data_IF_623739424439
#
_entry.id   IF_623739424439
#
_cell.length_a   1.000
_cell.length_b   1.000
_cell.length_c   1.000
_cell.angle_alpha   90.00
_cell.angle_beta   90.00
_cell.angle_gamma   90.00
#
_symmetry.space_group_name_H-M   'P 1'
#
loop_
_entity.id
_entity.type
_entity.pdbx_description
1 polymer ?
#
# COMPACT_ATOMS: atom_id res chain seq x y z
N UNK A 1 -17.41 -8.58 -5.62
CA UNK A 1 -16.71 -7.59 -4.51
C UNK A 1 -17.91 -6.60 -4.19
N UNK A 2 -18.41 -6.71 -3.37
CA UNK A 2 -18.88 -5.49 -2.83
C UNK A 2 -18.75 -4.20 -2.33
N UNK A 3 -17.94 -3.16 -3.16
CA UNK A 3 -16.99 -2.14 -3.21
C UNK A 3 -17.82 -1.14 -2.30
N UNK A 4 -18.34 -1.57 -1.24
CA UNK A 4 -18.57 -0.91 0.06
C UNK A 4 -17.43 -0.20 0.51
N UNK A 5 -16.62 0.22 -0.48
CA UNK A 5 -15.55 1.44 0.21
C UNK A 5 -16.43 2.14 1.32
N UNK A 6 -16.88 2.40 2.38
CA UNK A 6 -16.67 3.18 3.36
C UNK A 6 -15.72 4.22 3.07
N UNK A 7 -16.19 5.33 3.21
CA UNK A 7 -15.20 6.73 2.84
C UNK A 7 -14.75 7.06 4.77
N UNK A 8 -14.79 6.21 5.33
CA UNK A 8 -14.74 6.26 6.43
C UNK A 8 -12.50 5.42 6.87
N UNK A 9 -11.97 6.55 6.70
CA UNK A 9 -10.08 6.27 6.36
C UNK A 9 -10.19 5.80 8.40
N UNK A 10 -9.67 4.78 8.88
CA UNK A 10 -9.14 4.51 10.62
C UNK A 10 -8.29 5.52 10.73
N UNK A 11 -8.45 6.52 12.06
CA UNK A 11 -7.64 7.34 12.23
C UNK A 11 -6.46 6.65 13.24
N UNK A 12 -5.30 6.72 13.53
CA UNK A 12 -4.59 5.85 14.45
C UNK A 12 -3.87 7.40 15.31
N UNK A 13 -3.53 7.62 16.33
CA UNK A 13 -2.83 8.94 16.78
C UNK A 13 -2.87 9.94 15.44
N UNK A 14 -4.05 10.05 14.92
CA UNK A 14 -3.68 11.34 13.56
C UNK A 14 -3.44 10.79 12.37
N UNK A 15 -3.02 9.86 12.66
CA UNK A 15 -2.44 8.92 10.70
C UNK A 15 -3.70 8.34 10.15
N UNK A 16 -4.05 8.65 8.87
CA UNK A 16 -4.99 7.78 7.99
C UNK A 16 -4.49 7.31 7.39
N UNK A 17 -5.09 6.12 7.31
CA UNK A 17 -4.95 4.69 6.85
C UNK A 17 -6.26 3.94 6.31
N UNK A 18 -5.37 4.18 5.03
CA UNK A 18 -6.46 2.86 3.67
C UNK A 18 -6.17 1.17 3.93
N UNK A 19 -7.09 0.78 4.56
CA UNK A 19 -6.79 -0.90 4.88
C UNK A 19 -7.44 -1.85 3.04
N UNK A 20 -6.91 -2.68 2.34
CA UNK A 20 -7.00 -3.24 1.30
C UNK A 20 -6.19 -4.20 1.68
N UNK A 21 -7.30 -5.53 0.92
CA UNK A 21 -6.43 -6.93 0.83
C UNK A 21 -6.09 -7.51 -0.44
N UNK A 22 -5.31 -8.24 -0.57
CA UNK A 22 -4.93 -8.77 -1.35
C UNK A 22 -5.14 -8.62 -2.89
N UNK A 23 -6.41 -8.69 -3.71
CA UNK A 23 -6.53 -8.57 -4.70
C UNK A 23 -6.70 -6.91 -5.41
N UNK A 24 -7.04 -6.44 -4.33
CA UNK A 24 -7.21 -4.85 -4.35
C UNK A 24 -6.28 -4.33 -5.16
N UNK A 25 -4.69 -4.47 -4.63
CA UNK A 25 -3.99 -4.18 -5.72
C UNK A 25 -3.75 -3.95 -6.53
N UNK A 26 -4.55 -4.58 -7.64
CA UNK A 26 -4.36 -5.03 -8.74
C UNK A 26 -5.65 -3.74 -9.42
N UNK A 27 -5.76 -2.98 -8.24
CA UNK A 27 -7.28 -2.57 -9.00
C UNK A 27 -6.89 -0.63 -8.38
N UNK A 28 -6.40 0.07 -9.43
CA UNK A 28 -5.56 1.29 -8.50
C UNK A 28 -6.84 2.36 -8.23
N UNK A 29 -7.89 2.09 -8.99
CA UNK A 29 -9.30 2.92 -8.25
C UNK A 29 -9.23 3.11 -6.96
N UNK A 30 -9.11 1.61 -6.24
CA UNK A 30 -9.76 1.71 -4.82
C UNK A 30 -8.78 2.39 -4.03
N UNK A 31 -7.63 2.52 -4.52
CA UNK A 31 -6.41 2.74 -3.72
C UNK A 31 -6.53 4.69 -3.95
N UNK A 32 -7.04 5.32 -5.21
CA UNK A 32 -6.60 6.56 -5.46
C UNK A 32 -7.08 7.35 -4.47
N UNK A 33 -6.21 8.45 -3.74
CA UNK A 33 -6.60 9.17 -3.31
C UNK A 33 -7.60 10.23 -3.73
N UNK A 34 -8.92 10.60 -3.06
CA UNK A 34 -9.45 12.11 -3.39
C UNK A 34 -9.31 13.03 -2.54
N UNK A 35 -10.37 13.93 -2.07
CA UNK A 35 -10.97 14.63 -1.25
C UNK A 35 -9.85 14.62 -0.22
N UNK A 36 -10.52 13.16 0.83
CA UNK A 36 -9.55 13.26 2.09
C UNK A 36 -8.59 12.25 1.91
N UNK A 37 -7.56 12.71 1.60
CA UNK A 37 -5.89 12.14 1.58
C UNK A 37 -5.74 11.31 2.67
N UNK A 38 -5.43 10.01 2.33
CA UNK A 38 -4.37 9.10 3.50
C UNK A 38 -3.03 9.07 3.25
N UNK A 39 -2.65 8.33 4.65
CA UNK A 39 -1.02 8.75 4.68
C UNK A 39 -0.25 7.46 4.72
N UNK A 40 -0.95 6.63 4.94
CA UNK A 40 -1.01 5.17 4.70
C UNK A 40 -1.48 4.20 4.08
N UNK A 41 -1.10 3.76 2.92
CA UNK A 41 -2.14 2.15 2.39
C UNK A 41 -1.20 0.89 2.62
N UNK A 42 -2.04 0.23 2.87
CA UNK A 42 -2.03 -0.67 3.96
C UNK A 42 -2.53 -2.27 3.33
N UNK A 43 -1.38 -2.89 2.99
CA UNK A 43 -2.16 -4.67 2.01
C UNK A 43 -1.95 -5.87 2.96
N UNK A 44 -2.85 -6.41 3.07
CA UNK A 44 -2.46 -7.72 3.96
C UNK A 44 -3.09 -8.91 2.78
N UNK A 45 -1.91 -9.76 2.32
CA UNK A 45 -2.31 -10.58 1.01
C UNK A 45 -1.56 -12.34 1.92
N UNK A 46 -2.33 -13.21 0.46
CA UNK A 46 -1.98 -14.53 0.28
C UNK A 46 -1.45 -14.42 -1.17
N UNK A 47 -0.36 -13.91 -1.57
CA UNK A 47 0.32 -12.88 -3.00
C UNK A 47 1.11 -14.26 -3.26
N UNK A 48 1.28 -15.52 -4.51
CA UNK A 48 1.97 -16.02 -4.96
C UNK A 48 3.01 -15.89 -5.31
N UNK A 49 4.74 -16.71 -4.89
CA UNK A 49 5.63 -16.35 -5.17
C UNK A 49 5.79 -15.97 -7.27
N UNK A 50 5.24 -17.18 -7.67
CA UNK A 50 4.88 -16.76 -9.34
C UNK A 50 4.46 -15.81 -9.81
N UNK A 51 3.64 -14.85 -8.94
CA UNK A 51 3.41 -13.26 -9.28
C UNK A 51 4.10 -12.28 -8.47
N UNK A 52 5.22 -12.31 -7.38
CA UNK A 52 5.79 -11.09 -6.95
C UNK A 52 6.15 -10.16 -7.27
N UNK A 53 6.95 -10.19 -8.91
CA UNK A 53 7.00 -9.27 -9.56
C UNK A 53 5.88 -8.10 -9.42
N UNK A 54 4.47 -8.19 -9.92
CA UNK A 54 3.64 -7.52 -9.99
C UNK A 54 3.48 -7.27 -8.44
N UNK A 55 3.09 -7.77 -7.27
CA UNK A 55 3.69 -7.91 -5.98
C UNK A 55 4.31 -6.15 -5.53
N UNK A 56 5.40 -6.82 -5.95
CA UNK A 56 6.60 -5.45 -5.52
C UNK A 56 6.42 -4.13 -6.19
N UNK A 57 6.30 -3.94 -7.67
CA UNK A 57 5.69 -3.23 -8.75
C UNK A 57 4.67 -2.83 -8.60
N UNK A 58 3.54 -3.45 -8.30
CA UNK A 58 2.23 -2.59 -8.25
C UNK A 58 2.16 -2.08 -6.01
N UNK A 59 3.06 -2.30 -5.61
CA UNK A 59 3.07 -1.64 -4.30
C UNK A 59 3.68 -0.35 -4.45
N UNK A 60 4.77 -0.69 -5.23
CA UNK A 60 5.41 0.88 -5.41
C UNK A 60 4.93 1.55 -6.24
N UNK A 61 4.18 1.73 -6.91
CA UNK A 61 3.05 2.32 -8.01
C UNK A 61 2.16 2.90 -7.32
N UNK A 62 1.33 2.08 -5.95
CA UNK A 62 0.81 2.93 -5.16
C UNK A 62 1.20 3.55 -4.37
N UNK A 63 2.33 3.53 -3.73
CA UNK A 63 3.12 4.60 -2.92
C UNK A 63 3.03 5.94 -3.74
N UNK A 64 4.08 6.04 -5.01
CA UNK A 64 4.37 6.96 -5.66
C UNK A 64 2.79 7.89 -6.23
N UNK A 65 1.79 7.31 -7.04
CA UNK A 65 1.06 7.48 -7.64
C UNK A 65 -0.01 8.53 -6.25
N UNK A 66 -0.22 7.98 -5.42
CA UNK A 66 -0.71 8.40 -4.15
C UNK A 66 0.21 9.29 -2.74
N UNK A 67 1.46 9.55 -3.11
CA UNK A 67 2.47 10.23 -2.50
C UNK A 67 1.88 9.76 -1.22
N UNK A 68 2.53 8.64 -0.71
CA UNK A 68 2.08 8.05 1.06
C UNK A 68 2.60 7.18 0.56
N UNK A 69 2.91 6.62 2.86
CA UNK A 69 3.74 5.06 2.92
C UNK A 69 2.72 4.22 2.50
N UNK A 70 3.21 3.05 2.02
CA UNK A 70 2.90 1.86 1.54
C UNK A 70 2.91 0.56 1.90
N UNK A 71 2.41 -0.28 2.47
CA UNK A 71 2.49 -1.28 3.75
C UNK A 71 2.23 -2.56 2.86
N UNK A 72 2.95 -3.32 2.47
CA UNK A 72 2.34 -4.47 1.89
C UNK A 72 2.96 -5.95 2.91
N UNK A 73 1.91 -6.41 3.14
CA UNK A 73 2.10 -7.52 4.36
C UNK A 73 1.83 -9.32 4.01
N UNK A 74 2.98 -9.99 3.26
CA UNK A 74 2.19 -10.94 2.62
C UNK A 74 2.97 -11.93 3.27
N UNK A 75 2.02 -13.54 3.22
CA UNK A 75 2.27 -14.91 3.48
C UNK A 75 3.86 -15.02 3.47
N UNK A 76 4.29 -16.44 4.12
CA UNK A 76 5.68 -17.45 3.32
C UNK A 76 5.35 -18.25 3.54
N UNK A 77 6.44 -19.21 2.53
CA UNK A 77 5.65 -20.74 2.49
C UNK A 77 4.98 -21.53 1.80
N UNK A 78 4.54 -22.34 1.71
CA UNK A 78 3.67 -23.38 1.30
C UNK A 78 2.52 -23.41 1.65
N UNK A 79 1.26 -23.30 0.82
CA UNK A 79 -0.11 -23.78 1.26
C UNK A 79 -0.17 -25.67 0.55
N UNK A 80 -1.65 -25.82 1.25
CA UNK A 80 -1.99 -27.09 1.42
C UNK A 80 -2.24 -27.70 0.02
N UNK A 81 -2.09 -26.49 -1.24
CA UNK A 81 -2.23 -26.32 -2.84
C UNK A 81 -0.99 -26.80 -3.35
N UNK A 82 0.49 -26.77 -2.95
CA UNK A 82 1.55 -26.96 -3.23
C UNK A 82 1.81 -25.19 -3.89
N UNK A 83 1.01 -24.35 -2.98
CA UNK A 83 1.71 -23.01 -4.51
C UNK A 83 2.53 -22.76 -2.87
N UNK A 84 3.72 -21.91 -3.70
CA UNK A 84 4.83 -21.08 -3.31
C UNK A 84 4.26 -19.68 -2.86
N UNK A 85 4.75 -19.08 -1.58
CA UNK A 85 4.46 -17.72 -1.28
C UNK A 85 6.00 -16.87 -0.74
N UNK A 86 6.46 -16.22 -1.17
CA UNK A 86 8.26 -15.37 -1.43
C UNK A 86 7.97 -14.55 0.03
N UNK A 87 6.52 -14.23 0.25
CA UNK A 87 6.44 -12.86 0.97
C UNK A 87 7.00 -11.43 0.29
N UNK A 88 8.30 -11.01 0.43
CA UNK A 88 8.32 -10.01 -0.48
C UNK A 88 7.35 -8.65 0.56
N UNK A 89 7.53 -9.19 1.64
CA UNK A 89 7.01 -7.97 2.52
C UNK A 89 7.81 -6.69 2.30
N UNK A 90 6.67 -5.52 2.29
CA UNK A 90 7.47 -4.06 1.68
C UNK A 90 7.39 -3.01 2.39
N UNK A 91 7.77 -2.44 2.91
CA UNK A 91 7.46 -0.39 3.58
C UNK A 91 7.78 0.13 2.36
N UNK A 92 7.51 1.20 1.86
CA UNK A 92 7.48 2.05 0.73
C UNK A 92 7.36 3.38 0.82
N UNK A 93 7.97 4.13 1.05
CA UNK A 93 8.16 5.73 1.00
C UNK A 93 7.44 6.49 0.13
N UNK A 94 6.67 7.82 0.06
CA UNK A 94 6.38 8.40 -0.39
C UNK A 94 6.40 8.37 -2.58
N UNK A 95 7.80 8.38 -2.14
CA UNK A 95 8.82 8.13 -3.54
C UNK A 95 8.75 7.00 -4.60
N UNK A 96 8.76 5.97 -3.68
CA UNK A 96 9.13 5.03 -3.91
C UNK A 96 9.96 3.93 -3.22
N UNK A 97 10.74 4.57 -2.41
CA UNK A 97 11.99 4.45 -1.74
C UNK A 97 11.63 2.82 -0.73
N UNK A 98 12.46 2.04 -1.32
CA UNK A 98 12.12 0.73 -0.10
C UNK A 98 12.71 0.96 1.19
N UNK A 99 12.05 0.76 1.81
CA UNK A 99 12.39 1.20 3.76
C UNK A 99 12.78 -0.27 4.16
N UNK A 100 11.92 -0.60 3.87
CA UNK A 100 11.90 -2.58 4.26
C UNK A 100 11.48 -3.02 3.04
N UNK A 101 12.53 -4.76 3.36
CA UNK A 101 11.78 -5.85 2.66
C UNK A 101 12.23 -7.26 2.91
N UNK A 102 11.33 -8.25 3.06
CA UNK A 102 11.68 -9.28 3.89
C UNK A 102 11.20 -10.54 3.18
N UNK A 103 11.74 -11.28 2.81
CA UNK A 103 11.82 -12.54 1.81
C UNK A 103 11.85 -13.86 1.90
N UNK A 104 11.15 -15.16 1.96
CA UNK A 104 11.00 -16.40 2.66
C UNK A 104 11.37 -16.34 3.48
N UNK A 105 11.17 -15.52 4.27
CA UNK A 105 10.98 -15.70 5.88
C UNK A 105 10.11 -14.98 6.70
N UNK A 106 9.78 -15.62 8.19
CA UNK A 106 8.57 -14.74 9.05
C UNK A 106 9.58 -13.90 10.26
N UNK A 107 8.76 -12.47 9.39
CA UNK A 107 9.80 -11.13 10.16
C UNK A 107 8.63 -10.53 11.07
N UNK A 108 9.07 -9.63 12.52
CA UNK A 108 8.30 -8.51 12.62
C UNK A 108 9.11 -7.70 12.69
N UNK A 109 8.96 -6.74 12.00
CA UNK A 109 9.94 -5.05 11.70
C UNK A 109 9.07 -4.39 12.20
N UNK A 110 9.67 -3.16 12.60
CA UNK A 110 9.39 -2.08 13.74
C UNK A 110 9.89 -1.04 12.77
N UNK A 111 9.10 0.13 11.81
CA UNK A 111 9.91 1.45 11.81
C UNK A 111 9.29 2.15 12.76
N UNK A 112 10.05 3.44 12.88
CA UNK A 112 9.02 4.80 12.68
C UNK A 112 8.95 5.57 11.35
N UNK A 113 7.28 5.74 10.91
CA UNK A 113 7.20 6.92 9.90
C UNK A 113 7.23 7.88 10.25
N UNK A 114 7.60 9.07 9.55
CA UNK A 114 8.00 10.39 9.59
C UNK A 114 6.66 11.17 8.94
N UNK A 115 5.95 11.80 9.97
CA UNK A 115 4.52 12.55 8.98
C UNK A 115 5.28 13.68 8.35
N UNK A 116 6.02 14.68 8.97
CA UNK A 116 6.68 16.02 8.80
C UNK A 116 6.78 15.53 7.18
N UNK A 117 8.16 14.18 7.14
CA UNK A 117 8.57 14.03 5.46
C UNK A 117 7.36 13.93 4.68
N UNK A 118 6.32 13.07 5.17
CA UNK A 118 5.33 13.05 4.13
C UNK A 118 5.09 14.36 3.81
N UNK A 119 4.37 15.13 4.49
CA UNK A 119 4.09 16.47 4.26
C UNK A 119 5.17 17.54 3.36
N UNK A 120 6.08 17.24 3.90
CA UNK A 120 7.18 17.96 2.68
C UNK A 120 7.08 17.57 1.49
N UNK A 121 7.17 16.32 1.44
CA UNK A 121 6.99 15.81 0.33
C UNK A 121 6.16 16.04 -0.48
N UNK A 122 4.68 16.36 -0.30
CA UNK A 122 3.69 16.40 -0.89
C UNK A 122 3.34 17.78 -0.59
N UNK A 123 4.38 18.84 -0.52
CA UNK A 123 4.57 19.86 -0.42
C UNK A 123 5.52 20.41 -1.28
N UNK A 124 6.09 19.82 -1.71
CA UNK A 124 7.30 19.86 -2.75
C UNK A 124 7.22 19.67 -4.02
N UNK A 125 6.53 18.62 -3.80
CA UNK A 125 5.38 17.59 -5.56
C UNK A 125 4.18 17.75 -5.33
N UNK A 126 3.17 18.76 -5.42
CA UNK A 126 2.04 18.71 -5.12
C UNK A 126 1.16 18.17 -6.32
N UNK A 127 1.76 17.14 -6.55
CA UNK A 127 1.11 16.16 -8.04
C UNK A 127 -0.53 15.87 -7.25
N UNK A 128 -0.88 15.81 -6.50
CA UNK A 128 -2.46 15.13 -5.80
C UNK A 128 -3.15 16.69 -6.33
N UNK A 129 -2.99 17.91 -6.03
CA UNK A 129 -3.57 18.93 -6.87
C UNK A 129 -4.15 18.74 -8.39
N UNK A 130 -3.30 18.45 -9.00
CA UNK A 130 -3.97 17.83 -10.20
C UNK A 130 -4.51 16.60 -10.74
N UNK A 131 -5.19 16.19 -9.36
CA UNK A 131 -5.68 14.80 -9.91
C UNK A 131 -7.63 15.15 -10.42
N UNK A 132 -8.03 14.57 -10.99
CA UNK A 132 -9.19 14.84 -11.49
C UNK A 132 -10.16 13.94 -10.04
N UNK A 133 -11.42 14.75 -10.05
CA UNK A 133 -12.43 14.15 -9.75
C UNK A 133 -12.94 13.24 -10.33
N UNK A 134 -13.71 12.11 -9.87
CA UNK A 134 -14.31 10.97 -10.38
C UNK A 134 -15.17 9.89 -9.43
N UNK A 135 -16.52 9.53 -10.29
CA UNK A 135 -17.10 8.58 -9.28
C UNK A 135 -16.82 7.46 -9.72
N UNK A 136 -17.01 6.16 -8.97
CA UNK A 136 -17.45 4.88 -9.65
C UNK A 136 -19.06 4.91 -9.80
N UNK A 137 -20.00 3.91 -10.68
CA UNK A 137 -21.13 4.06 -10.45
C UNK A 137 -21.90 2.26 -10.17
#
# INVERSE_FOLDING_TARGET
>A
MTGVQTCALPILKGWKINLQICYDLRFPVWARQQAEPYDVLLYVANWPEKRNHAWKTLLTARAIENQCYTIGVNRVGVDGNNIAYSGDSLIIGPLGEVLYHCAYEEDVFTITLQKQELTHTRNQFPFWKDADFFQIQ
#
